data_IF_786468417097
#
_entry.id   IF_786468417097
#
_cell.length_a   1.000
_cell.length_b   1.000
_cell.length_c   1.000
_cell.angle_alpha   90.00
_cell.angle_beta   90.00
_cell.angle_gamma   90.00
#
_symmetry.space_group_name_H-M   'P 1'
#
loop_
_entity.id
_entity.type
_entity.pdbx_description
1 polymer ?
#
# COMPACT_ATOMS: atom_id res chain seq x y z
N UNK A 1 -15.93 -43.62 -13.73
CA UNK A 1 -15.44 -42.00 -14.39
C UNK A 1 -15.17 -41.94 -15.35
N UNK A 2 -14.91 -41.44 -16.08
CA UNK A 2 -14.38 -41.25 -17.31
C UNK A 2 -13.18 -40.65 -17.53
N UNK A 3 -11.89 -41.22 -17.79
CA UNK A 3 -10.99 -40.13 -18.02
C UNK A 3 -11.08 -39.13 -19.08
N UNK A 4 -11.77 -39.01 -19.79
CA UNK A 4 -12.35 -37.68 -20.30
C UNK A 4 -13.12 -36.38 -19.87
N UNK A 5 -13.21 -36.88 -18.36
CA UNK A 5 -13.37 -35.87 -17.18
C UNK A 5 -12.52 -35.16 -17.11
N UNK A 6 -11.42 -36.28 -16.63
CA UNK A 6 -10.40 -35.16 -16.03
C UNK A 6 -9.14 -34.38 -17.05
N UNK A 7 -9.41 -34.62 -18.41
CA UNK A 7 -8.78 -34.03 -19.51
C UNK A 7 -9.16 -32.52 -19.55
N UNK A 8 -10.52 -32.81 -19.51
CA UNK A 8 -11.48 -31.38 -19.61
C UNK A 8 -10.66 -30.61 -18.83
N UNK A 9 -11.13 -31.14 -17.26
CA UNK A 9 -10.70 -30.34 -16.55
C UNK A 9 -9.54 -29.02 -16.16
N UNK A 10 -8.42 -30.04 -16.56
CA UNK A 10 -7.16 -29.28 -16.83
C UNK A 10 -7.46 -28.64 -17.82
N UNK A 11 -7.86 -28.09 -19.14
CA UNK A 11 -8.18 -26.90 -19.29
C UNK A 11 -9.34 -26.30 -19.27
N UNK A 12 -9.33 -26.12 -17.94
CA UNK A 12 -10.17 -24.93 -17.62
C UNK A 12 -11.93 -25.04 -17.75
N UNK A 13 -12.42 -26.69 -18.07
CA UNK A 13 -14.00 -26.86 -17.68
C UNK A 13 -14.60 -27.56 -16.58
N UNK A 14 -15.35 -26.72 -15.87
CA UNK A 14 -15.62 -27.31 -14.73
C UNK A 14 -14.48 -28.05 -13.76
N UNK A 15 -13.72 -27.10 -13.47
CA UNK A 15 -12.52 -26.90 -12.37
C UNK A 15 -13.38 -26.05 -10.87
N UNK A 16 -12.25 -26.42 -10.02
CA UNK A 16 -12.50 -25.74 -8.93
C UNK A 16 -12.63 -23.98 -9.14
N UNK A 17 -13.24 -23.15 -8.43
CA UNK A 17 -13.77 -21.98 -8.25
C UNK A 17 -12.96 -21.53 -7.01
N UNK A 18 -12.30 -19.73 -6.98
CA UNK A 18 -12.28 -19.54 -5.86
C UNK A 18 -13.31 -17.84 -5.41
N UNK A 19 -13.17 -17.50 -4.57
CA UNK A 19 -14.11 -16.62 -4.22
C UNK A 19 -13.58 -16.01 -2.90
N UNK A 20 -12.74 -14.96 -2.52
CA UNK A 20 -12.65 -14.34 -1.25
C UNK A 20 -13.49 -13.38 -0.78
N UNK A 21 -13.50 -13.37 0.13
CA UNK A 21 -15.33 -12.44 1.19
C UNK A 21 -14.03 -11.69 2.05
N UNK A 22 -14.02 -10.35 2.11
CA UNK A 22 -13.39 -9.37 3.16
C UNK A 22 -14.54 -8.85 3.94
N UNK A 23 -14.09 -9.08 4.90
CA UNK A 23 -15.25 -8.27 6.21
C UNK A 23 -15.43 -7.02 5.89
N UNK A 24 -14.24 -6.18 5.59
CA UNK A 24 -14.53 -4.56 4.95
C UNK A 24 -13.59 -4.60 3.69
N UNK A 25 -13.93 -3.23 3.12
CA UNK A 25 -12.69 -3.49 1.90
C UNK A 25 -11.88 -1.89 2.26
N UNK A 26 -12.22 -1.15 2.92
CA UNK A 26 -11.13 -0.20 3.73
C UNK A 26 -10.65 -0.66 4.78
N UNK A 27 -9.39 -0.50 4.77
CA UNK A 27 -8.16 -1.03 6.44
C UNK A 27 -7.27 0.27 6.42
N UNK A 28 -6.73 0.58 7.67
CA UNK A 28 -5.90 1.01 8.27
C UNK A 28 -4.34 0.91 7.46
N UNK A 29 -3.28 1.30 7.19
CA UNK A 29 -2.12 0.93 7.28
C UNK A 29 -1.64 0.57 8.62
N UNK A 30 -1.10 -0.93 8.48
CA UNK A 30 -0.88 -1.52 10.22
C UNK A 30 -2.37 -2.14 11.14
N UNK A 31 -3.01 -2.41 10.10
CA UNK A 31 -4.47 -3.04 10.61
C UNK A 31 -4.70 -4.48 9.71
N UNK A 32 -5.38 -5.03 11.07
CA UNK A 32 -5.84 -6.99 10.30
C UNK A 32 -7.01 -6.32 9.43
N UNK A 33 -6.64 -7.26 8.19
CA UNK A 33 -7.60 -7.93 7.29
C UNK A 33 -8.21 -9.49 7.28
N UNK A 34 -9.63 -9.22 7.82
CA UNK A 34 -10.21 -10.58 8.06
C UNK A 34 -11.05 -10.49 6.55
N UNK A 35 -11.00 -12.22 6.49
CA UNK A 35 -11.89 -12.78 5.67
C UNK A 35 -11.92 -14.46 5.49
N UNK A 36 -12.38 -14.61 4.43
CA UNK A 36 -12.72 -15.76 3.83
C UNK A 36 -12.47 -16.55 2.44
N UNK A 37 -12.43 -17.43 2.21
CA UNK A 37 -11.65 -17.86 0.89
C UNK A 37 -12.70 -18.68 0.89
N UNK A 38 -13.89 -18.74 -0.06
CA UNK A 38 -14.89 -19.89 -0.66
C UNK A 38 -14.30 -20.44 -1.61
N UNK A 39 -14.43 -21.68 -1.45
CA UNK A 39 -13.58 -22.83 -2.72
C UNK A 39 -14.98 -23.32 -3.19
N UNK A 40 -15.49 -23.67 -4.36
CA UNK A 40 -16.64 -24.67 -4.57
C UNK A 40 -15.43 -25.25 -5.99
N UNK A 41 -15.96 -26.69 -5.32
CA UNK A 41 -15.08 -27.53 -6.06
C UNK A 41 -15.66 -28.40 -7.94
N UNK A 42 -14.82 -28.64 -8.51
CA UNK A 42 -15.72 -28.56 -10.25
C UNK A 42 -16.42 -30.06 -10.06
N UNK A 43 -16.09 -30.39 -11.40
CA UNK A 43 -16.51 -31.79 -11.54
C UNK A 43 -16.28 -32.93 -11.54
N UNK A 44 -14.90 -33.04 -10.91
CA UNK A 44 -13.39 -34.23 -9.91
C UNK A 44 -12.56 -33.41 -8.89
N UNK A 45 -12.30 -34.35 -8.19
CA UNK A 45 -11.83 -34.56 -7.03
C UNK A 45 -10.26 -33.62 -7.49
N UNK A 46 -9.90 -32.58 -6.72
CA UNK A 46 -8.80 -31.75 -7.60
C UNK A 46 -8.35 -31.58 -6.10
N UNK A 47 -6.61 -31.60 -6.02
CA UNK A 47 -5.70 -31.55 -4.79
C UNK A 47 -5.20 -30.10 -5.09
N UNK A 48 -5.82 -29.12 -3.59
CA UNK A 48 -4.46 -27.95 -3.64
C UNK A 48 -3.83 -28.22 -3.08
N UNK A 49 -2.74 -27.89 -3.72
CA UNK A 49 -1.74 -27.99 -2.87
C UNK A 49 -0.96 -27.03 -1.67
N UNK A 50 -1.53 -25.29 -2.56
CA UNK A 50 -1.25 -24.38 -1.37
C UNK A 50 -2.53 -23.43 -1.96
N UNK A 51 -3.06 -22.32 -1.18
CA UNK A 51 -3.31 -21.22 -1.16
C UNK A 51 -3.04 -20.32 -0.93
N UNK A 52 -2.95 -19.21 -1.74
CA UNK A 52 -2.33 -18.00 -1.54
C UNK A 52 -2.64 -16.75 -1.71
N UNK A 53 -2.46 -15.91 -0.75
CA UNK A 53 -3.20 -14.17 -0.71
C UNK A 53 -2.25 -13.49 -1.09
N UNK A 54 -2.34 -12.59 -2.05
CA UNK A 54 -1.18 -11.59 -2.56
C UNK A 54 -1.35 -9.88 -2.51
N UNK A 55 -0.85 -9.36 -1.41
CA UNK A 55 -1.39 -7.98 -1.27
C UNK A 55 -0.45 -7.14 -2.64
N UNK A 56 -1.49 -6.65 -3.49
CA UNK A 56 -0.96 -6.16 -4.91
C UNK A 56 -1.04 -4.64 -4.71
N UNK A 57 0.01 -4.11 -5.27
CA UNK A 57 -0.15 -2.60 -5.93
C UNK A 57 -0.17 -2.66 -7.26
N UNK A 58 -1.38 -1.93 -8.08
CA UNK A 58 -1.17 -1.25 -9.13
C UNK A 58 -0.27 0.11 -9.65
N UNK A 59 0.51 0.14 -10.25
CA UNK A 59 0.71 1.20 -10.85
C UNK A 59 1.31 1.89 -12.33
N UNK A 60 1.67 2.97 -12.30
CA UNK A 60 1.40 3.43 -13.19
C UNK A 60 2.99 3.48 -13.78
N UNK A 61 3.66 3.37 -15.01
CA UNK A 61 5.07 3.56 -14.85
C UNK A 61 5.99 3.38 -16.51
N UNK A 62 6.27 4.81 -16.83
CA UNK A 62 6.54 4.16 -18.47
C UNK A 62 5.21 3.96 -19.67
N UNK A 63 4.35 4.89 -19.19
CA UNK A 63 3.18 4.34 -19.91
C UNK A 63 2.71 3.08 -20.22
N UNK A 64 2.98 2.46 -19.25
CA UNK A 64 2.66 1.03 -18.65
C UNK A 64 1.97 0.80 -17.35
N UNK A 65 1.20 -0.51 -17.12
CA UNK A 65 0.65 -0.46 -15.70
C UNK A 65 1.65 -1.86 -15.73
N UNK A 66 1.82 -1.45 -14.69
CA UNK A 66 2.74 -2.64 -13.53
C UNK A 66 1.53 -2.88 -12.26
N UNK A 67 1.99 -4.57 -12.08
CA UNK A 67 2.00 -5.09 -10.49
C UNK A 67 3.04 -5.25 -9.73
N UNK A 68 2.69 -4.67 -8.55
CA UNK A 68 3.41 -5.25 -7.60
C UNK A 68 3.02 -6.08 -6.57
N UNK A 69 3.84 -7.17 -6.35
CA UNK A 69 3.42 -8.22 -5.00
C UNK A 69 4.07 -7.34 -4.10
N UNK A 70 3.60 -6.69 -3.23
CA UNK A 70 4.33 -6.04 -1.92
C UNK A 70 4.69 -7.54 -0.95
N UNK A 71 3.60 -8.23 -0.52
CA UNK A 71 3.74 -9.40 0.45
C UNK A 71 2.49 -10.32 -0.68
N UNK A 72 2.98 -11.52 0.43
CA UNK A 72 2.91 -13.07 0.01
C UNK A 72 2.21 -13.49 1.15
N UNK A 73 0.94 -14.16 1.36
CA UNK A 73 0.20 -14.94 2.42
C UNK A 73 0.10 -16.31 2.07
N UNK A 74 0.52 -17.25 2.87
CA UNK A 74 -0.03 -18.72 2.75
C UNK A 74 -0.95 -18.96 3.45
N UNK A 75 -2.16 -19.21 2.91
CA UNK A 75 -3.51 -19.83 3.73
C UNK A 75 -3.66 -20.73 4.43
N UNK A 76 -3.26 -21.84 3.65
CA UNK A 76 -3.19 -23.58 4.15
C UNK A 76 -2.14 -23.94 3.87
N UNK A 77 -2.22 -25.60 4.21
CA UNK A 77 -1.66 -26.74 3.69
C UNK A 77 -2.30 -26.81 2.30
N UNK A 78 -1.95 -27.99 2.30
CA UNK A 78 -2.26 -29.46 0.71
C UNK A 78 -4.23 -29.45 1.32
N UNK A 79 -4.86 -29.45 0.46
CA UNK A 79 -6.43 -29.73 0.98
C UNK A 79 -6.68 -30.59 -0.67
N UNK A 80 -7.81 -31.44 -0.35
CA UNK A 80 -8.51 -32.15 -1.46
C UNK A 80 -10.15 -31.37 -1.19
N UNK A 81 -10.43 -30.74 -2.62
CA UNK A 81 -11.55 -30.67 -3.01
C UNK A 81 -12.56 -31.37 -3.84
N UNK A 82 -13.67 -31.89 -3.15
CA UNK A 82 -14.11 -32.87 -3.98
C UNK A 82 -15.29 -32.60 -5.30
N UNK A 83 -16.63 -33.24 -5.88
CA UNK A 83 -17.06 -32.97 -7.10
C UNK A 83 -17.80 -32.07 -6.17
N UNK A 84 -18.51 -30.31 -6.61
CA UNK A 84 -19.64 -29.63 -6.32
C UNK A 84 -19.32 -29.53 -4.77
N UNK A 85 -17.95 -29.76 -4.09
CA UNK A 85 -17.91 -29.23 -2.91
C UNK A 85 -17.46 -28.06 -2.46
N UNK A 86 -18.30 -27.80 -1.27
CA UNK A 86 -17.66 -26.43 -0.84
C UNK A 86 -16.92 -26.46 0.51
N UNK A 87 -15.72 -25.38 0.09
CA UNK A 87 -14.97 -25.24 1.74
C UNK A 87 -15.09 -23.87 1.86
N UNK A 88 -14.64 -23.46 2.83
CA UNK A 88 -14.85 -22.35 3.24
C UNK A 88 -13.18 -22.10 4.04
N UNK A 89 -12.48 -21.07 4.07
CA UNK A 89 -11.41 -21.37 4.98
C UNK A 89 -11.29 -19.40 5.68
N UNK A 90 -11.25 -19.61 6.81
CA UNK A 90 -11.34 -17.88 7.27
C UNK A 90 -10.01 -17.47 7.29
N UNK A 91 -9.81 -16.42 7.28
CA UNK A 91 -8.43 -16.08 7.68
C UNK A 91 -8.04 -14.41 7.90
N UNK A 92 -6.75 -14.34 8.79
CA UNK A 92 -6.56 -12.72 9.52
C UNK A 92 -5.38 -12.86 8.74
N UNK A 93 -4.90 -11.52 7.84
CA UNK A 93 -3.38 -11.11 7.38
C UNK A 93 -3.06 -9.56 8.34
N UNK A 94 -1.86 -9.18 8.39
CA UNK A 94 -1.64 -8.13 8.87
C UNK A 94 -1.30 -7.03 7.62
N UNK A 95 -2.11 -6.28 7.29
CA UNK A 95 -1.30 -5.25 6.67
C UNK A 95 -0.48 -4.16 6.94
N UNK A 96 0.53 -4.34 6.06
CA UNK A 96 1.76 -3.67 6.12
C UNK A 96 1.48 -2.31 6.98
N UNK A 97 2.81 -1.15 7.67
CA UNK A 97 2.38 -0.10 7.82
C UNK A 97 2.92 0.48 6.68
N UNK A 98 3.67 -0.10 5.67
CA UNK A 98 4.54 0.97 4.32
C UNK A 98 3.80 0.56 3.23
N UNK A 99 2.64 0.05 3.24
CA UNK A 99 1.43 -0.20 2.38
C UNK A 99 0.75 1.00 2.11
N UNK A 100 1.08 1.38 0.72
CA UNK A 100 0.91 2.87 0.28
C UNK A 100 -0.69 3.29 0.35
N UNK A 101 -0.96 4.84 0.27
CA UNK A 101 -2.38 4.43 0.59
C UNK A 101 -3.13 4.92 -0.58
N UNK A 102 -3.96 4.10 -0.64
CA UNK A 102 -5.13 3.96 -1.87
C UNK A 102 -5.04 5.55 -2.68
N UNK A 103 -4.82 5.91 -3.91
CA UNK A 103 -5.28 7.36 -4.66
C UNK A 103 -5.81 6.28 -6.04
N UNK A 104 -6.57 7.45 -6.81
CA UNK A 104 -7.59 7.37 -7.90
C UNK A 104 -6.33 6.57 -8.85
N UNK A 105 -4.87 6.48 -9.33
CA UNK A 105 -4.15 6.14 -9.81
C UNK A 105 -3.45 4.56 -10.07
N UNK A 106 -3.64 4.17 -7.92
CA UNK A 106 -3.04 3.44 -7.72
C UNK A 106 -3.97 2.36 -7.06
N UNK A 107 -4.69 1.45 -8.00
CA UNK A 107 -5.46 0.60 -6.73
C UNK A 107 -4.63 -0.41 -6.35
N UNK A 108 -5.03 -0.87 -4.94
CA UNK A 108 -4.44 -1.77 -4.14
C UNK A 108 -5.78 -2.73 -4.05
N UNK A 109 -5.27 -4.29 -3.97
CA UNK A 109 -6.07 -5.40 -4.26
C UNK A 109 -5.37 -6.46 -3.64
N UNK A 110 -6.52 -7.83 -2.74
CA UNK A 110 -5.79 -8.74 -3.03
C UNK A 110 -6.06 -9.67 -4.17
N UNK A 111 -5.03 -10.67 -4.33
CA UNK A 111 -5.20 -11.70 -5.61
C UNK A 111 -5.03 -13.58 -4.63
N UNK A 112 -5.96 -14.00 -4.76
CA UNK A 112 -6.18 -14.84 -3.98
C UNK A 112 -6.00 -15.77 -5.31
N UNK A 113 -5.21 -16.95 -5.30
CA UNK A 113 -4.81 -18.08 -5.99
C UNK A 113 -5.02 -19.68 -5.32
N UNK A 114 -5.57 -20.69 -6.32
CA UNK A 114 -5.64 -22.15 -5.38
C UNK A 114 -4.04 -22.46 -6.47
N UNK A 115 -3.20 -23.61 -5.83
CA UNK A 115 -2.38 -24.05 -6.68
C UNK A 115 -2.90 -25.44 -6.62
N UNK A 116 -3.32 -25.76 -7.96
CA UNK A 116 -3.94 -26.56 -7.97
C UNK A 116 -2.97 -27.69 -9.18
N UNK A 117 -2.54 -29.14 -9.10
CA UNK A 117 -1.85 -29.81 -9.29
C UNK A 117 -1.91 -30.55 -10.77
N UNK A 118 -1.38 -29.78 -11.93
CA UNK A 118 -1.72 -30.21 -13.78
C UNK A 118 -3.05 -29.30 -14.01
N UNK A 119 -3.48 -28.05 -13.47
CA UNK A 119 -4.51 -28.04 -13.67
C UNK A 119 -4.79 -26.49 -14.00
N UNK A 120 -5.36 -25.96 -14.12
CA UNK A 120 -5.46 -24.05 -14.45
C UNK A 120 -5.78 -23.83 -13.16
N UNK A 121 -4.85 -23.00 -12.88
CA UNK A 121 -5.01 -22.14 -11.38
C UNK A 121 -6.14 -21.22 -11.49
N UNK A 122 -7.63 -21.39 -10.70
CA UNK A 122 -8.16 -20.35 -10.36
C UNK A 122 -7.93 -19.36 -9.70
N UNK A 123 -8.17 -18.24 -10.07
CA UNK A 123 -7.84 -16.90 -9.09
C UNK A 123 -9.18 -16.22 -9.04
N UNK A 124 -8.58 -15.22 -7.79
CA UNK A 124 -9.64 -14.18 -7.46
C UNK A 124 -9.01 -12.71 -7.27
N UNK A 125 -9.56 -11.78 -6.88
CA UNK A 125 -9.30 -9.91 -6.98
C UNK A 125 -10.23 -9.29 -6.44
N UNK A 126 -9.76 -8.80 -5.02
CA UNK A 126 -11.13 -8.04 -4.40
C UNK A 126 -10.30 -6.92 -4.01
N UNK A 127 -10.45 -5.27 -4.38
CA UNK A 127 -10.00 -3.91 -4.02
C UNK A 127 -10.43 -3.60 -2.57
N UNK A 128 -8.96 -3.03 -2.15
CA UNK A 128 -9.09 -2.37 -1.07
C UNK A 128 -8.47 -1.06 -0.64
N UNK A 129 -9.02 -0.17 -0.18
CA UNK A 129 -9.40 1.24 0.53
C UNK A 129 -7.87 1.13 1.79
N UNK A 130 -6.60 1.55 1.29
CA UNK A 130 -5.72 1.60 2.45
C UNK A 130 -6.01 3.00 2.55
N UNK A 131 -6.35 3.36 4.19
CA UNK A 131 -6.09 4.64 4.59
C UNK A 131 -5.32 5.19 5.31
N UNK A 132 -4.80 6.33 6.06
CA UNK A 132 -3.19 6.68 6.62
C UNK A 132 -3.23 5.66 7.74
N UNK A 133 -2.13 5.28 8.57
CA UNK A 133 -2.07 5.22 9.43
C UNK A 133 -2.43 6.61 10.62
N UNK A 134 -2.67 6.34 11.89
CA UNK A 134 -3.29 7.37 13.01
C UNK A 134 -2.48 8.16 13.04
N UNK A 135 -1.15 8.10 13.05
CA UNK A 135 -0.30 9.14 13.47
C UNK A 135 0.02 10.02 12.10
N UNK A 136 -0.14 9.16 10.98
CA UNK A 136 -0.03 10.23 9.65
C UNK A 136 -1.06 10.76 9.20
N UNK A 137 -2.29 10.64 10.04
CA UNK A 137 -3.70 11.13 9.53
C UNK A 137 -3.18 12.45 10.53
N UNK A 138 -2.62 12.08 11.57
CA UNK A 138 -2.47 13.31 12.82
C UNK A 138 -1.94 14.09 12.27
N UNK A 139 -0.63 13.63 11.72
CA UNK A 139 0.58 14.98 11.23
C UNK A 139 0.08 15.30 9.77
N UNK A 140 -1.07 14.85 8.96
CA UNK A 140 -1.68 15.84 8.48
C UNK A 140 -2.72 16.40 8.36
N UNK A 141 -3.30 16.20 9.38
CA UNK A 141 -4.22 17.42 9.97
C UNK A 141 -3.50 18.71 10.75
N UNK A 142 -2.51 18.42 11.05
CA UNK A 142 -1.10 19.23 11.92
C UNK A 142 -1.08 20.33 10.62
N UNK A 143 -0.79 19.79 9.47
CA UNK A 143 0.03 20.07 8.22
C UNK A 143 -0.85 21.06 8.03
N UNK A 144 -2.39 20.73 7.87
CA UNK A 144 -3.52 21.44 7.29
C UNK A 144 -3.87 22.50 7.89
N UNK A 145 -3.46 22.30 9.71
CA UNK A 145 -4.05 23.71 10.55
C UNK A 145 -2.89 24.34 10.02
N UNK A 146 -1.31 24.53 10.15
CA UNK A 146 -0.31 25.21 9.91
C UNK A 146 -0.42 26.08 7.84
N UNK A 147 -1.43 26.02 7.36
CA UNK A 147 -1.96 26.11 6.38
C UNK A 147 -1.51 25.69 4.66
N UNK A 148 -0.95 24.38 4.66
CA UNK A 148 -1.40 23.44 3.89
C UNK A 148 -2.51 22.97 3.19
N UNK A 149 -2.09 22.56 2.06
CA UNK A 149 -3.58 21.96 1.84
C UNK A 149 -3.19 20.82 1.22
N UNK A 150 -3.42 19.70 0.84
CA UNK A 150 -3.10 18.26 0.37
C UNK A 150 -3.71 18.34 -1.21
N UNK A 151 -2.87 18.98 -2.11
CA UNK A 151 -3.34 19.01 -3.42
C UNK A 151 -3.30 17.46 -4.15
N UNK A 152 -2.54 16.63 -4.11
CA UNK A 152 -2.25 15.53 -4.85
C UNK A 152 -0.80 14.43 -3.67
N UNK A 153 -1.52 13.15 -3.77
CA UNK A 153 -0.28 11.70 -3.62
C UNK A 153 -0.03 11.20 -4.79
N UNK A 154 0.95 11.22 -5.03
CA UNK A 154 1.84 10.37 -6.25
C UNK A 154 2.68 9.68 -6.24
N UNK A 155 3.20 8.44 -6.95
CA UNK A 155 4.08 7.55 -6.97
C UNK A 155 5.56 7.91 -7.59
N UNK A 156 6.41 8.18 -6.85
CA UNK A 156 7.80 8.22 -7.44
C UNK A 156 8.60 6.81 -7.58
N UNK A 157 9.37 6.81 -8.48
CA UNK A 157 9.75 5.36 -8.89
C UNK A 157 11.34 5.91 -8.65
N UNK A 158 12.00 5.49 -7.50
CA UNK A 158 13.48 5.02 -7.06
C UNK A 158 13.60 3.77 -6.12
N UNK A 159 14.88 3.18 -6.48
CA UNK A 159 15.44 1.97 -5.56
C UNK A 159 15.81 2.50 -4.23
N UNK A 160 16.58 3.60 -3.93
CA UNK A 160 17.32 3.67 -2.65
C UNK A 160 16.17 3.94 -1.23
N UNK A 161 15.29 4.73 -1.27
CA UNK A 161 14.67 4.83 -0.19
C UNK A 161 13.67 3.63 0.48
N UNK A 162 13.09 2.84 -0.35
CA UNK A 162 12.54 2.17 0.00
C UNK A 162 12.45 0.64 -0.36
N UNK A 163 12.09 -0.22 -0.04
CA UNK A 163 11.92 -1.79 0.14
C UNK A 163 11.31 -2.02 -1.00
N UNK A 164 10.46 -1.05 -1.49
CA UNK A 164 9.45 -1.08 -2.67
C UNK A 164 10.44 -0.12 -4.31
N UNK A 165 10.16 -0.65 -5.16
CA UNK A 165 10.18 0.15 -6.10
C UNK A 165 9.53 1.67 -6.60
N UNK A 166 9.23 2.10 -5.55
CA UNK A 166 8.13 3.42 -5.52
C UNK A 166 8.06 3.77 -3.95
N UNK A 167 7.53 5.34 -4.45
CA UNK A 167 7.32 6.23 -2.74
C UNK A 167 5.94 6.40 -3.24
N UNK A 168 5.29 7.07 -1.98
CA UNK A 168 4.18 7.79 -2.34
C UNK A 168 5.13 9.50 -1.65
N UNK A 169 4.47 10.21 -2.64
CA UNK A 169 5.08 11.70 -2.23
C UNK A 169 3.57 12.69 -2.34
N UNK A 170 3.74 13.32 -1.72
CA UNK A 170 2.64 14.00 -0.84
C UNK A 170 2.68 15.44 -0.89
N UNK A 171 1.75 15.98 -1.91
CA UNK A 171 2.21 17.28 -2.35
C UNK A 171 1.11 18.58 -1.74
N UNK A 172 1.99 19.54 -1.39
CA UNK A 172 0.91 20.23 -0.44
C UNK A 172 0.99 21.98 -0.92
N UNK A 173 -0.10 22.27 -1.40
CA UNK A 173 0.40 24.02 -1.55
C UNK A 173 -0.04 24.61 0.02
N UNK A 174 0.50 26.06 -0.38
CA UNK A 174 0.39 27.05 1.06
C UNK A 174 -0.72 27.67 0.89
N UNK A 175 -1.46 28.41 1.90
CA UNK A 175 -2.74 28.96 1.76
C UNK A 175 -2.67 29.87 2.74
N UNK A 176 -3.25 31.10 2.96
CA UNK A 176 -3.12 32.40 3.63
C UNK A 176 -1.58 32.89 3.52
N UNK A 177 -1.17 33.53 4.64
CA UNK A 177 0.21 34.06 4.59
C UNK A 177 1.03 33.29 4.22
N UNK A 178 1.02 31.89 4.04
CA UNK A 178 2.19 31.43 3.32
C UNK A 178 2.28 30.97 2.33
N UNK A 179 1.35 31.68 1.53
CA UNK A 179 1.52 31.44 0.08
C UNK A 179 2.20 32.41 -0.12
N UNK A 180 2.64 33.48 0.69
CA UNK A 180 3.75 34.75 0.00
C UNK A 180 4.59 34.20 0.56
N UNK A 181 5.20 33.23 1.58
CA UNK A 181 6.49 32.67 1.39
C UNK A 181 7.25 31.28 1.05
N UNK A 182 6.17 30.97 0.10
CA UNK A 182 6.56 29.21 0.15
C UNK A 182 5.34 29.64 -1.74
N UNK A 183 5.97 28.45 -2.05
CA UNK A 183 4.72 27.83 -3.57
C UNK A 183 4.30 26.95 -3.41
N UNK A 184 5.32 25.28 -2.72
CA UNK A 184 4.67 24.03 -2.49
C UNK A 184 5.77 23.70 -1.99
N UNK A 185 5.00 22.56 -1.03
CA UNK A 185 5.72 21.91 -0.05
C UNK A 185 5.36 20.27 -0.72
N UNK A 186 6.60 19.28 -0.82
CA UNK A 186 6.29 17.79 -1.09
C UNK A 186 6.68 17.42 0.24
N UNK A 187 6.12 15.88 0.56
CA UNK A 187 6.44 15.18 1.80
C UNK A 187 6.66 13.73 1.45
N UNK A 188 7.37 13.21 2.17
CA UNK A 188 7.32 11.40 2.08
C UNK A 188 7.47 11.30 3.45
N UNK A 189 6.67 9.94 3.41
CA UNK A 189 6.30 9.51 5.10
C UNK A 189 7.18 8.57 5.10
N UNK A 190 7.81 8.15 6.25
CA UNK A 190 8.22 6.67 6.68
C UNK A 190 7.36 6.32 8.07
N UNK A 191 6.50 5.60 8.18
CA UNK A 191 5.46 4.75 9.24
C UNK A 191 6.40 3.84 9.79
N UNK A 192 6.77 4.22 11.16
CA UNK A 192 7.46 2.95 12.23
C UNK A 192 6.45 2.99 13.56
N UNK A 193 6.96 1.72 13.91
CA UNK A 193 5.75 1.31 14.68
C UNK A 193 6.18 2.78 16.23
N UNK A 194 7.20 3.24 16.76
CA UNK A 194 6.96 3.78 17.77
C UNK A 194 7.78 5.27 16.83
N UNK A 195 8.20 5.39 15.71
CA UNK A 195 8.50 6.64 15.12
C UNK A 195 8.10 6.86 13.55
N UNK A 196 7.85 8.08 13.17
CA UNK A 196 7.57 8.31 11.96
C UNK A 196 8.96 9.76 11.19
N UNK A 197 9.42 8.95 10.75
CA UNK A 197 10.69 9.76 9.50
C UNK A 197 9.81 10.79 8.55
N UNK A 198 9.74 11.86 8.50
CA UNK A 198 9.15 12.78 7.65
C UNK A 198 10.20 13.44 6.43
N UNK A 199 10.38 13.36 5.03
CA UNK A 199 11.99 13.79 4.53
C UNK A 199 10.11 15.45 3.45
N UNK A 200 10.72 16.18 4.16
CA UNK A 200 10.14 17.70 3.54
C UNK A 200 10.90 18.37 2.80
N UNK A 201 10.53 18.75 1.31
CA UNK A 201 10.61 19.15 0.37
C UNK A 201 10.29 20.90 0.01
N UNK A 202 10.83 21.84 0.42
CA UNK A 202 10.03 23.22 0.14
C UNK A 202 10.73 23.79 -0.67
N UNK A 203 9.53 24.21 -1.99
CA UNK A 203 10.04 24.81 -3.41
C UNK A 203 10.47 23.84 -4.27
N UNK A 204 10.49 22.79 -4.36
CA UNK A 204 11.20 21.87 -5.12
C UNK A 204 10.38 20.31 -5.05
N UNK A 205 10.30 20.13 -6.10
CA UNK A 205 9.78 19.06 -6.33
C UNK A 205 10.57 17.51 -5.47
N UNK A 206 10.32 16.55 -5.18
CA UNK A 206 10.42 15.32 -5.15
C UNK A 206 11.20 14.22 -6.28
N UNK A 207 11.13 14.58 -7.33
CA UNK A 207 11.45 14.12 -8.69
C UNK A 207 12.64 15.00 -8.74
N UNK A 208 13.22 16.21 -8.47
CA UNK A 208 14.11 16.65 -8.68
C UNK A 208 15.53 15.85 -7.79
N UNK A 209 15.00 15.79 -6.67
CA UNK A 209 15.60 15.06 -5.12
C UNK A 209 16.21 13.42 -5.84
N UNK A 210 15.57 12.99 -6.54
CA UNK A 210 15.94 11.58 -6.81
C UNK A 210 16.27 10.95 -8.17
N UNK A 211 16.31 11.85 -9.27
CA UNK A 211 16.97 12.26 -10.50
C UNK A 211 18.65 12.38 -10.14
N UNK A 212 19.04 13.10 -9.08
CA UNK A 212 20.62 13.50 -8.65
C UNK A 212 20.90 12.60 -7.21
N UNK A 213 21.59 11.45 -7.14
CA UNK A 213 21.69 10.52 -6.72
C UNK A 213 23.25 11.38 -6.22
N UNK A 214 23.81 12.28 -6.91
CA UNK A 214 24.91 13.00 -6.51
C UNK A 214 24.53 14.03 -5.43
N UNK A 215 23.44 14.46 -5.41
CA UNK A 215 23.01 15.53 -4.13
C UNK A 215 22.53 14.88 -3.02
N UNK A 216 22.30 13.59 -3.19
CA UNK A 216 21.49 12.63 -2.18
C UNK A 216 22.88 12.61 -0.59
N UNK A 217 23.72 12.65 -1.53
CA UNK A 217 25.13 12.35 -0.77
C UNK A 217 25.66 13.70 -0.36
N UNK A 218 25.39 14.80 -1.00
CA UNK A 218 25.48 16.03 -0.52
C UNK A 218 23.92 16.55 0.07
N UNK A 219 23.81 15.72 1.04
CA UNK A 219 22.46 16.82 2.06
C UNK A 219 22.83 18.18 2.36
N UNK A 220 22.83 18.95 1.38
CA UNK A 220 22.54 20.50 1.28
C UNK A 220 21.49 20.82 2.14
N UNK A 221 21.29 21.74 2.79
CA UNK A 221 20.56 22.31 3.73
C UNK A 221 19.11 22.87 3.21
N UNK A 222 18.59 21.95 2.59
CA UNK A 222 17.25 21.96 1.59
C UNK A 222 16.32 20.60 1.72
N UNK A 223 16.86 19.63 2.17
CA UNK A 223 15.97 18.35 2.53
C UNK A 223 15.93 18.52 3.98
N UNK A 224 14.40 18.43 4.76
CA UNK A 224 14.25 18.74 6.16
C UNK A 224 13.77 17.49 6.71
N UNK A 225 14.73 16.73 7.14
CA UNK A 225 14.30 15.37 8.32
C UNK A 225 13.65 15.45 9.40
N UNK A 226 12.36 15.35 9.19
CA UNK A 226 11.50 15.84 10.47
C UNK A 226 11.30 13.97 10.95
N UNK A 227 11.59 14.09 12.26
CA UNK A 227 11.49 12.99 13.07
C UNK A 227 10.11 13.60 14.22
N UNK A 228 8.79 12.13 13.74
CA UNK A 228 7.61 12.64 14.75
C UNK A 228 7.52 11.13 15.84
N UNK A 229 8.20 11.67 16.69
CA UNK A 229 7.69 10.54 18.02
C UNK A 229 6.10 10.85 18.50
N UNK A 230 6.14 9.54 19.57
CA UNK A 230 4.55 9.61 19.96
C UNK A 230 4.16 11.00 21.09
N UNK A 231 5.08 11.20 21.57
CA UNK A 231 5.40 12.88 22.53
C UNK A 231 4.36 14.26 21.80
N UNK A 232 5.02 14.00 20.70
CA UNK A 232 5.48 14.96 19.25
C UNK A 232 3.36 15.04 19.14
N UNK A 233 2.73 14.12 19.04
CA UNK A 233 1.36 13.85 18.49
C UNK A 233 0.89 13.88 19.50
N UNK A 234 1.11 14.38 21.22
CA UNK A 234 0.35 14.74 22.29
C UNK A 234 -0.16 16.09 21.58
N UNK A 235 -1.22 16.49 22.58
CA UNK A 235 -1.46 17.62 22.85
C UNK A 235 -2.02 18.12 21.11
N UNK A 236 -2.69 17.32 20.22
CA UNK A 236 -3.39 17.84 19.11
C UNK A 236 -2.27 17.85 18.30
N UNK A 237 -0.91 17.31 18.32
CA UNK A 237 0.11 17.63 17.60
C UNK A 237 1.35 18.54 17.51
N UNK A 238 0.80 19.63 18.62
CA UNK A 238 1.41 20.33 18.98
C UNK A 238 3.17 20.21 18.77
N UNK A 239 3.82 19.02 19.42
CA UNK A 239 5.53 19.04 19.11
C UNK A 239 5.52 19.37 17.52
N UNK A 240 4.44 18.44 16.77
CA UNK A 240 4.63 18.59 15.62
C UNK A 240 4.72 19.76 14.74
N UNK A 241 3.54 21.00 14.94
CA UNK A 241 3.60 22.22 14.92
C UNK A 241 4.46 23.23 14.99
N UNK A 242 5.24 22.75 16.77
CA UNK A 242 6.16 23.53 16.74
C UNK A 242 7.83 23.61 15.51
N UNK A 243 7.65 22.11 15.86
CA UNK A 243 8.78 21.27 14.79
C UNK A 243 8.63 22.02 13.28
N UNK A 244 6.78 21.87 12.50
CA UNK A 244 7.27 21.84 11.72
C UNK A 244 7.40 23.70 10.95
N UNK A 245 7.16 24.67 12.19
CA UNK A 245 7.45 26.03 12.20
C UNK A 245 8.68 26.46 12.10
N UNK A 246 9.62 25.71 13.43
CA UNK A 246 10.99 25.96 13.37
C UNK A 246 11.77 25.84 11.44
N UNK A 247 11.43 24.65 11.11
CA UNK A 247 11.76 24.24 9.77
C UNK A 247 11.50 25.44 9.04
N UNK A 248 10.29 25.71 8.56
CA UNK A 248 9.81 26.52 7.75
C UNK A 248 10.60 27.95 7.52
N UNK A 249 10.41 28.74 9.19
CA UNK A 249 11.50 30.12 9.23
C UNK A 249 12.73 29.75 8.96
N UNK A 250 13.22 28.47 9.13
CA UNK A 250 14.92 28.82 8.99
C UNK A 250 15.02 28.28 7.59
N UNK A 251 13.90 28.36 6.70
CA UNK A 251 14.32 28.08 5.11
C UNK A 251 13.35 29.70 4.47
N UNK A 252 12.94 30.49 5.36
CA UNK A 252 12.46 31.70 4.74
C UNK A 252 13.38 32.51 5.04
N UNK A 253 14.42 32.89 5.43
CA UNK A 253 15.40 33.88 5.90
C UNK A 253 16.77 33.66 4.46
#
# INVERSE_FOLDING_TARGET
MSMFNKVLARFGVGNATVDTRLKQTRHRQGSLIEGEVHIQGGQVDQVVDEIYLFLVVLYHHENSQHEYVMEEFRLSEVITIGPAESKVIPFEIQLPQDTPLTTSGCPIYLKTGLDIAMAVNPDDTDGIEVIPHHNLEQVLKVIERIGFQLVSIEFEFEKYFSRHPFIQVFRFEPSGDLSSKLNMMDAVFYVGEEEMEIILLLDRRATDLLGSLEEALDLDKRSLRLQVTKEDLENDGAGVEDKLFDLIDEHSE
#
